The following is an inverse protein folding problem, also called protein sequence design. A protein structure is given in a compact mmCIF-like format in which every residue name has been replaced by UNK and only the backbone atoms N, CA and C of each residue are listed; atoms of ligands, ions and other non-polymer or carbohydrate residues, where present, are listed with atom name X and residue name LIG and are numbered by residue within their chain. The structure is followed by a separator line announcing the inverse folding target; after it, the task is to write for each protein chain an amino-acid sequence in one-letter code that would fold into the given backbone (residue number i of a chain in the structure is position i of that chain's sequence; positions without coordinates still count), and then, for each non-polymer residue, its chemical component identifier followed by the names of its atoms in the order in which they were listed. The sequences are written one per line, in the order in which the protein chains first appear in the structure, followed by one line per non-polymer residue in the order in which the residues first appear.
data_IF_061101986848
#
_entry.id   IF_061101986848
#
_cell.length_a   1.000
_cell.length_b   1.000
_cell.length_c   1.000
_cell.angle_alpha   90.00
_cell.angle_beta   90.00
_cell.angle_gamma   90.00
#
_symmetry.space_group_name_H-M   'P 1'
#
loop_
_entity.id
_entity.type
_entity.pdbx_description
1 polymer ?
#
# COMPACT_ATOMS: atom_id res chain seq x y z
N UNK A 1 10.46 -14.92 -0.94
CA UNK A 1 9.72 -13.68 -0.10
C UNK A 1 9.52 -12.65 -0.93
N UNK A 2 8.11 -12.09 -0.45
CA UNK A 2 7.71 -10.70 -1.59
C UNK A 2 8.83 -9.69 -0.81
N UNK A 3 9.10 -8.81 -1.85
CA UNK A 3 10.19 -7.88 -1.72
C UNK A 3 9.55 -6.33 -1.53
N UNK A 4 8.48 -6.76 -1.22
CA UNK A 4 7.49 -5.22 -1.24
C UNK A 4 6.30 -5.72 0.57
N UNK A 5 6.17 -4.94 0.93
CA UNK A 5 5.00 -4.73 1.67
C UNK A 5 4.44 -3.43 1.57
N UNK A 6 3.47 -2.96 2.26
CA UNK A 6 2.51 -2.07 2.79
C UNK A 6 1.89 -1.59 3.81
N UNK A 7 2.77 -1.09 4.75
CA UNK A 7 2.56 -0.61 5.70
C UNK A 7 1.36 0.21 6.14
N UNK A 8 0.21 -0.95 6.78
CA UNK A 8 -0.53 -0.45 7.67
C UNK A 8 -0.92 0.17 8.61
N UNK A 9 0.53 0.06 9.37
CA UNK A 9 0.50 0.65 10.95
C UNK A 9 0.04 2.24 11.09
N UNK A 10 0.73 2.40 9.65
CA UNK A 10 0.97 3.81 9.72
C UNK A 10 -0.21 5.20 9.41
N UNK A 11 -1.12 4.44 9.05
CA UNK A 11 -2.76 5.22 9.49
C UNK A 11 -3.41 4.87 10.44
N UNK A 12 -2.87 4.50 11.55
CA UNK A 12 -3.34 4.51 12.93
C UNK A 12 -2.54 5.06 13.44
N UNK A 13 -1.54 5.21 13.31
CA UNK A 13 -0.58 6.43 13.95
C UNK A 13 0.75 6.31 13.09
N UNK A 14 1.42 7.91 13.37
CA UNK A 14 2.46 8.15 12.10
C UNK A 14 3.59 7.59 13.03
N UNK A 15 4.08 6.83 12.97
CA UNK A 15 5.27 5.99 13.00
C UNK A 15 6.63 7.21 13.36
N UNK A 16 7.15 6.61 14.31
CA UNK A 16 8.59 7.87 14.94
C UNK A 16 9.78 7.56 13.73
N UNK A 17 10.60 8.38 13.59
CA UNK A 17 11.92 8.23 12.68
C UNK A 17 13.08 6.79 13.29
N UNK A 18 13.08 6.44 14.57
CA UNK A 18 13.61 5.36 15.01
C UNK A 18 12.85 3.88 14.11
N UNK A 19 11.30 3.84 14.18
CA UNK A 19 11.12 2.87 13.89
C UNK A 19 11.48 2.29 12.02
N UNK A 20 11.39 3.99 11.70
CA UNK A 20 11.06 3.63 10.37
C UNK A 20 12.74 3.40 9.81
N UNK A 21 13.85 4.04 10.47
CA UNK A 21 15.31 3.73 10.36
C UNK A 21 15.12 2.08 10.00
N UNK A 22 14.46 1.78 11.39
CA UNK A 22 14.80 0.28 11.54
C UNK A 22 14.19 -0.83 10.30
N UNK A 23 13.42 -0.69 10.08
CA UNK A 23 12.27 -0.70 8.93
C UNK A 23 13.64 -0.80 7.43
N UNK A 24 14.34 0.09 7.28
CA UNK A 24 15.02 0.59 6.36
C UNK A 24 16.14 -0.18 6.31
N UNK A 25 16.81 -0.36 7.62
CA UNK A 25 18.38 -1.29 8.17
C UNK A 25 17.86 -2.62 8.31
N UNK A 26 16.68 -3.32 8.36
CA UNK A 26 16.61 -4.50 8.51
C UNK A 26 15.98 -5.31 7.29
N UNK A 27 15.67 -4.61 6.17
CA UNK A 27 15.14 -5.14 5.26
C UNK A 27 16.65 -4.74 4.24
N UNK A 28 16.84 -6.05 2.76
CA UNK A 28 17.70 -5.69 2.03
C UNK A 28 17.27 -4.08 0.98
N UNK A 29 18.81 -3.82 0.32
CA UNK A 29 18.43 -2.88 -0.71
C UNK A 29 17.20 -2.83 -1.60
N UNK A 30 16.92 -4.10 -2.15
CA UNK A 30 16.08 -3.94 -3.36
C UNK A 30 14.58 -4.07 -2.52
N UNK A 31 14.24 -4.59 -0.93
CA UNK A 31 12.94 -4.02 -0.77
C UNK A 31 12.48 -3.24 -0.68
N UNK A 32 11.02 -3.07 -1.38
CA UNK A 32 10.19 -1.98 -1.36
C UNK A 32 9.10 -1.40 -0.26
N UNK A 33 8.30 -0.45 -0.02
CA UNK A 33 7.21 0.04 0.83
C UNK A 33 6.57 0.91 -0.07
N UNK A 34 5.33 0.42 0.54
CA UNK A 34 4.32 1.62 0.66
C UNK A 34 3.51 1.76 1.78
N UNK A 35 3.40 3.01 2.03
CA UNK A 35 2.98 3.19 3.38
C UNK A 35 1.79 4.20 3.18
N UNK A 36 0.43 4.09 4.13
CA UNK A 36 -0.75 5.14 4.11
C UNK A 36 -0.72 5.88 5.00
N UNK A 37 -0.95 7.22 4.53
CA UNK A 37 -0.70 8.60 5.30
C UNK A 37 -2.00 8.44 6.48
N UNK A 38 -1.96 8.99 7.57
CA UNK A 38 -2.05 9.04 8.79
C UNK A 38 -3.81 9.09 8.42
N UNK A 39 -4.76 7.97 9.79
CA UNK A 39 -5.94 8.46 9.38
C UNK A 39 -6.50 9.93 9.64
N UNK A 40 -5.92 10.65 10.96
CA UNK A 40 -5.58 11.77 11.10
C UNK A 40 -5.86 12.99 9.96
N UNK A 41 -5.14 12.93 9.00
CA UNK A 41 -5.07 13.67 7.98
C UNK A 41 -6.12 13.49 6.89
N UNK A 42 -6.25 11.85 6.72
CA UNK A 42 -7.48 11.67 5.71
C UNK A 42 -8.99 11.54 6.02
N UNK A 43 -9.20 11.16 7.44
CA UNK A 43 -10.07 10.89 8.01
C UNK A 43 -10.57 11.73 9.16
N UNK A 44 -9.23 11.66 10.00
CA UNK A 44 -10.32 12.73 11.16
C UNK A 44 -10.16 14.57 10.34
N UNK A 45 -9.57 14.91 10.21
CA UNK A 45 -9.43 16.12 9.63
C UNK A 45 -9.51 16.07 7.87
N UNK A 46 -10.08 15.27 7.33
CA UNK A 46 -10.49 15.50 5.95
C UNK A 46 -9.47 15.92 5.09
N UNK A 47 -8.51 16.04 5.27
CA UNK A 47 -7.27 16.89 4.58
C UNK A 47 -7.50 18.49 4.46
N UNK A 48 -7.79 18.70 5.58
CA UNK A 48 -7.84 20.60 5.98
C UNK A 48 -7.11 20.52 7.38
N UNK A 49 -6.00 22.00 7.06
CA UNK A 49 -5.23 22.49 8.00
C UNK A 49 -4.47 20.93 8.60
N UNK A 50 -3.77 20.06 7.84
CA UNK A 50 -3.15 18.88 8.06
C UNK A 50 -1.36 19.23 7.83
N UNK A 51 -1.26 20.78 7.92
CA UNK A 51 0.50 21.08 7.36
C UNK A 51 1.53 20.04 8.38
N UNK A 52 0.89 20.47 9.47
CA UNK A 52 1.36 20.00 10.98
C UNK A 52 1.89 18.23 10.89
N UNK A 53 0.51 17.72 10.03
CA UNK A 53 0.78 16.13 10.50
C UNK A 53 1.10 15.36 9.34
N UNK A 54 1.37 16.52 8.38
CA UNK A 54 2.33 16.27 6.93
C UNK A 54 3.90 16.18 6.85
N UNK A 55 4.09 17.26 7.72
CA UNK A 55 5.22 17.50 8.13
C UNK A 55 5.81 16.43 8.80
N UNK A 56 5.19 16.32 10.07
CA UNK A 56 5.70 15.01 11.04
C UNK A 56 5.55 13.65 10.19
N UNK A 57 4.37 13.15 9.58
CA UNK A 57 4.44 12.17 8.05
C UNK A 57 5.74 12.38 7.56
N UNK A 58 6.01 13.05 7.09
CA UNK A 58 7.31 12.73 5.82
C UNK A 58 8.50 13.16 6.55
N UNK A 59 8.89 14.00 7.78
CA UNK A 59 10.16 13.73 8.45
C UNK A 59 10.46 12.32 8.81
N UNK A 60 9.37 11.25 8.80
CA UNK A 60 9.77 10.03 9.18
C UNK A 60 9.97 8.97 8.09
N UNK A 61 9.01 9.07 6.63
CA UNK A 61 9.17 8.37 6.12
C UNK A 61 10.23 9.25 4.88
N UNK A 62 11.27 9.86 4.78
CA UNK A 62 12.40 10.53 4.14
C UNK A 62 13.36 9.38 4.76
N UNK A 63 13.67 8.42 6.26
CA UNK A 63 14.06 7.37 6.65
C UNK A 63 14.47 6.12 5.85
N UNK A 64 13.11 6.14 4.83
CA UNK A 64 12.87 4.88 3.80
C UNK A 64 13.60 5.31 2.78
N UNK A 65 13.89 6.21 2.37
CA UNK A 65 14.37 6.86 0.85
C UNK A 65 13.95 6.48 0.02
N UNK A 66 14.74 5.82 -0.91
CA UNK A 66 14.51 5.18 -2.21
C UNK A 66 13.61 3.75 -2.03
N UNK A 67 13.45 3.13 -0.92
CA UNK A 67 12.56 2.17 -0.89
C UNK A 67 11.00 2.47 -0.36
N UNK A 68 11.14 3.92 -0.85
CA UNK A 68 9.38 3.96 -0.87
C UNK A 68 9.04 3.92 -2.56
N UNK A 69 7.92 3.16 -2.93
CA UNK A 69 7.52 3.33 -3.57
C UNK A 69 6.35 4.50 -4.29
N UNK A 70 5.34 4.42 -3.21
CA UNK A 70 4.24 5.17 -3.34
C UNK A 70 4.02 5.75 -1.75
N UNK A 71 3.36 6.44 -1.62
CA UNK A 71 2.40 7.08 -0.42
C UNK A 71 0.97 6.99 -0.83
N UNK A 72 0.41 6.24 0.31
CA UNK A 72 -1.19 6.18 0.04
C UNK A 72 -1.94 6.82 0.62
N UNK A 73 -2.60 7.72 -0.31
CA UNK A 73 -4.10 8.84 0.55
C UNK A 73 -5.60 8.11 0.39
N UNK A 74 -5.67 7.30 1.36
CA UNK A 74 -6.98 6.48 1.37
C UNK A 74 -7.78 7.69 1.67
N UNK A 75 -9.09 7.84 0.81
CA UNK A 75 -9.86 8.73 1.34
C UNK A 75 -10.95 7.76 2.11
N UNK A 76 -11.87 8.73 2.91
CA UNK A 76 -13.09 7.84 3.61
C UNK A 76 -14.21 7.51 2.85
N UNK A 77 -15.04 6.40 2.75
CA UNK A 77 -16.21 6.33 2.01
C UNK A 77 -16.91 7.50 2.00
N UNK A 78 -16.95 8.24 2.53
CA UNK A 78 -18.18 9.59 2.78
C UNK A 78 -17.45 10.77 1.83
N UNK A 79 -16.36 10.66 1.59
CA UNK A 79 -15.56 11.71 1.03
C UNK A 79 -15.95 11.75 -0.06
N UNK A 80 -16.70 12.52 -0.78
CA UNK A 80 -17.10 12.58 -2.92
C UNK A 80 -16.50 13.37 -3.28
N UNK A 81 -16.57 13.56 -4.30
CA UNK A 81 -15.45 14.37 -5.74
C UNK A 81 -14.92 15.87 -5.30
N UNK A 82 -16.30 16.45 -4.68
CA UNK A 82 -16.32 17.77 -4.54
C UNK A 82 -15.36 17.99 -3.02
N UNK A 83 -15.98 17.35 -1.83
CA UNK A 83 -15.30 17.38 -0.97
C UNK A 83 -13.90 17.18 -1.23
N UNK A 84 -13.53 16.14 -1.97
CA UNK A 84 -11.93 15.24 -1.46
C UNK A 84 -11.34 16.11 -2.27
N UNK A 85 -11.82 16.72 -3.74
CA UNK A 85 -10.92 17.49 -4.84
C UNK A 85 -10.53 18.60 -4.18
N UNK A 86 -11.37 19.55 -3.01
CA UNK A 86 -11.10 20.51 -2.31
C UNK A 86 -9.87 20.15 -1.38
N UNK A 87 -9.77 19.50 -0.86
CA UNK A 87 -8.74 18.57 0.45
C UNK A 87 -7.25 18.11 -0.66
N UNK A 88 -7.66 17.61 -1.73
CA UNK A 88 -6.33 17.57 -2.52
C UNK A 88 -5.94 18.90 -2.67
N UNK A 89 -6.51 19.63 -3.42
CA UNK A 89 -5.96 20.93 -4.26
C UNK A 89 -5.17 22.02 -2.92
N UNK A 90 -5.66 21.43 -1.70
CA UNK A 90 -5.25 22.42 -0.30
C UNK A 90 -3.95 21.75 0.21
N UNK A 91 -3.96 19.98 0.22
CA UNK A 91 -2.46 19.25 0.39
C UNK A 91 -1.74 19.47 -0.59
N UNK A 92 -2.31 19.29 -1.70
CA UNK A 92 -0.61 18.86 -2.54
C UNK A 92 0.48 20.06 -3.09
N UNK A 93 0.07 21.33 -2.60
CA UNK A 93 1.26 22.64 -2.63
C UNK A 93 2.46 21.58 -1.58
N UNK A 94 1.75 21.25 -0.32
CA UNK A 94 2.76 20.22 0.94
C UNK A 94 2.79 19.33 0.79
N UNK A 95 2.98 18.36 -0.36
CA UNK A 95 2.97 17.70 -0.42
C UNK A 95 4.91 16.93 -1.48
N UNK A 96 5.49 16.61 -0.23
CA UNK A 96 6.79 16.20 -0.61
C UNK A 96 7.41 15.57 -2.14
N UNK A 97 7.82 16.05 -3.41
CA UNK A 97 8.36 15.73 -4.42
C UNK A 97 8.99 14.69 -4.50
N UNK A 98 9.47 14.38 -3.50
CA UNK A 98 10.30 13.05 -3.41
C UNK A 98 10.14 11.87 -3.36
N UNK A 99 8.03 12.32 -3.19
CA UNK A 99 7.66 10.47 -3.08
C UNK A 99 6.73 10.44 -4.30
N UNK A 100 5.86 9.31 -4.87
CA UNK A 100 4.50 9.39 -5.70
C UNK A 100 3.84 9.23 -4.58
N UNK A 101 2.41 9.64 -5.30
CA UNK A 101 1.05 9.53 -4.22
C UNK A 101 0.36 8.71 -5.18
N UNK A 102 -0.38 7.86 -4.46
CA UNK A 102 -1.61 7.22 -5.04
C UNK A 102 -3.04 7.53 -3.97
N UNK A 103 -4.12 7.53 -4.75
CA UNK A 103 -4.89 7.89 -4.09
C UNK A 103 -6.15 7.49 -4.35
N UNK A 104 -6.84 6.35 -3.37
CA UNK A 104 -7.28 5.66 -3.23
C UNK A 104 -9.01 6.34 -2.29
N UNK A 105 -9.92 6.51 -4.00
CA UNK A 105 -11.28 7.07 -3.49
C UNK A 105 -12.47 5.32 -3.73
N UNK A 106 -13.16 6.08 -2.27
CA UNK A 106 -14.58 4.92 -2.42
C UNK A 106 -15.71 6.09 -2.42
N UNK A 107 -15.52 6.09 -3.02
CA UNK A 107 -16.68 6.71 -3.15
C UNK A 107 -17.62 6.67 -4.71
N UNK A 108 -18.29 6.40 -5.43
CA UNK A 108 -18.13 6.46 -7.24
C UNK A 108 -18.62 7.87 -7.79
N UNK A 109 -18.97 8.65 -7.22
CA UNK A 109 -18.90 9.99 -7.49
C UNK A 109 -17.66 10.69 -7.90
N UNK A 110 -16.23 9.48 -7.76
CA UNK A 110 -15.13 10.05 -8.47
C UNK A 110 -15.03 9.64 -9.66
N UNK A 111 -15.71 8.55 -9.93
CA UNK A 111 -15.83 7.67 -11.79
C UNK A 111 -15.86 8.77 -12.83
N UNK A 112 -15.55 9.75 -13.13
CA UNK A 112 -15.53 10.37 -14.11
C UNK A 112 -14.32 11.56 -14.49
N UNK A 113 -14.24 11.95 -15.87
CA UNK A 113 -13.14 12.40 -16.48
C UNK A 113 -12.50 13.61 -15.34
N UNK A 114 -13.35 14.26 -15.36
CA UNK A 114 -13.02 15.34 -14.40
C UNK A 114 -11.78 15.19 -13.21
N UNK A 115 -12.16 13.87 -12.52
CA UNK A 115 -11.62 13.27 -11.17
C UNK A 115 -10.23 12.98 -11.88
N UNK A 116 -10.13 12.09 -13.15
CA UNK A 116 -9.03 11.58 -13.83
C UNK A 116 -8.26 12.38 -14.35
N UNK A 117 -8.65 13.54 -14.98
CA UNK A 117 -8.52 14.50 -15.82
C UNK A 117 -7.11 14.88 -14.36
N UNK A 118 -7.81 15.53 -12.97
CA UNK A 118 -7.27 16.28 -11.93
C UNK A 118 -6.16 15.27 -11.59
N UNK A 119 -6.28 13.89 -11.42
CA UNK A 119 -5.23 13.10 -11.18
C UNK A 119 -3.92 12.71 -11.78
N UNK A 120 -4.36 12.72 -13.06
CA UNK A 120 -3.08 12.88 -14.06
C UNK A 120 -2.67 14.61 -14.46
N UNK A 121 -3.39 15.45 -14.19
CA UNK A 121 -2.52 16.96 -14.15
C UNK A 121 -1.86 17.16 -12.82
N UNK A 122 -1.65 16.16 -11.49
CA UNK A 122 -0.94 16.44 -10.35
C UNK A 122 -0.30 15.36 -10.44
N UNK A 123 -0.01 14.89 -11.12
CA UNK A 123 0.82 13.20 -10.90
C UNK A 123 0.53 12.32 -10.26
N UNK A 124 -0.71 12.07 -9.78
CA UNK A 124 -1.21 11.28 -8.75
C UNK A 124 -2.12 9.86 -9.30
N UNK A 125 -1.50 8.94 -9.04
CA UNK A 125 -2.18 7.88 -9.12
C UNK A 125 -3.79 7.39 -8.60
N UNK A 126 -4.60 7.24 -10.05
CA UNK A 126 -5.59 6.66 -9.38
C UNK A 126 -5.70 5.20 -9.16
N UNK A 127 -5.83 5.17 -7.26
CA UNK A 127 -5.58 3.90 -6.67
C UNK A 127 -6.51 2.64 -7.94
N UNK A 128 -6.42 1.54 -8.46
CA UNK A 128 -7.39 0.16 -9.05
C UNK A 128 -7.52 -0.32 -7.72
N UNK A 129 -8.77 -0.25 -6.41
CA UNK A 129 -8.96 -1.10 -5.86
C UNK A 129 -10.43 -2.06 -6.23
N UNK A 130 -10.37 -3.32 -5.36
CA UNK A 130 -11.57 -3.84 -5.31
C UNK A 130 -12.32 -4.17 -3.63
N UNK A 131 -13.39 -3.49 -3.44
CA UNK A 131 -13.73 -3.84 -2.41
C UNK A 131 -15.27 -4.80 -2.38
N UNK A 132 -16.19 -4.57 -1.61
CA UNK A 132 -17.18 -5.54 -2.09
C UNK A 132 -18.04 -4.69 -2.39
N UNK A 133 -18.62 -3.32 -2.43
CA UNK A 133 -19.35 -2.23 -3.20
C UNK A 133 -18.95 -1.56 -4.44
N UNK A 134 -18.02 -1.60 -4.62
CA UNK A 134 -16.80 -0.79 -5.27
C UNK A 134 -15.64 -0.98 -5.70
N UNK A 135 -15.80 -1.15 -7.06
CA UNK A 135 -14.71 -1.49 -8.20
C UNK A 135 -14.00 -0.11 -9.01
N UNK A 136 -12.86 0.67 -8.76
CA UNK A 136 -12.75 1.46 -9.88
C UNK A 136 -12.08 1.22 -10.74
N UNK A 137 -13.24 2.29 -12.11
CA UNK A 137 -12.23 2.22 -13.42
C UNK A 137 -10.43 2.09 -13.75
N UNK A 138 -10.29 1.02 -14.33
CA UNK A 138 -8.66 1.21 -14.36
C UNK A 138 -8.06 1.97 -15.48
N UNK A 139 -7.95 3.61 -15.29
CA UNK A 139 -7.58 4.69 -15.79
C UNK A 139 -6.28 4.79 -15.10
N UNK A 140 -5.21 4.82 -16.14
CA UNK A 140 -3.69 5.08 -15.57
C UNK A 140 -4.14 6.90 -15.66
N UNK A 141 -3.34 7.17 -15.01
CA UNK A 141 -2.68 8.47 -14.32
C UNK A 141 -1.85 9.27 -14.29
N UNK A 142 -0.69 8.33 -14.15
CA UNK A 142 0.68 8.72 -13.77
C UNK A 142 1.47 7.06 -14.73
N UNK A 143 2.41 7.34 -14.19
CA UNK A 143 3.51 6.48 -14.64
C UNK A 143 3.81 5.64 -13.80
N UNK A 144 2.66 4.98 -13.33
CA UNK A 144 2.54 4.12 -12.13
C UNK A 144 1.33 3.56 -11.81
N UNK A 145 0.89 2.38 -11.64
CA UNK A 145 -0.57 1.87 -11.30
C UNK A 145 -0.02 0.75 -10.09
N UNK A 146 -1.18 0.61 -9.07
CA UNK A 146 -1.48 0.54 -7.49
C UNK A 146 -2.80 -0.40 -7.70
N UNK A 147 -2.71 -1.40 -7.41
CA UNK A 147 -3.64 -2.50 -7.62
C UNK A 147 -4.00 -2.81 -5.85
N UNK A 148 -5.06 -2.92 -5.44
CA UNK A 148 -5.49 -3.00 -3.77
C UNK A 148 -6.50 -4.15 -4.17
N UNK A 149 -6.26 -4.94 -3.92
CA UNK A 149 -7.32 -6.28 -3.59
C UNK A 149 -7.41 -6.12 -2.08
N UNK A 150 -8.72 -5.72 -2.07
CA UNK A 150 -8.89 -5.36 -0.18
C UNK A 150 -10.34 -6.46 0.07
N UNK A 151 -10.93 -6.60 -0.71
CA UNK A 151 -12.37 -7.30 -0.21
C UNK A 151 -13.33 -7.02 0.28
N UNK A 152 -14.19 -8.11 0.91
CA UNK A 152 -15.37 -7.70 1.85
C UNK A 152 -15.70 -8.07 3.24
N UNK A 153 -14.35 -8.18 4.32
CA UNK A 153 -14.02 -8.63 5.15
C UNK A 153 -15.16 -9.58 5.91
N UNK A 154 -15.55 -10.36 5.32
CA UNK A 154 -16.43 -11.25 5.29
C UNK A 154 -15.82 -12.96 6.04
N UNK A 155 -14.39 -12.75 5.86
CA UNK A 155 -13.18 -13.67 6.50
C UNK A 155 -12.82 -13.32 7.64
N UNK A 156 -13.29 -14.33 8.33
CA UNK A 156 -12.74 -13.90 9.81
C UNK A 156 -11.12 -14.09 10.09
N UNK A 157 -10.79 -12.74 10.66
CA UNK A 157 -9.26 -13.33 11.03
C UNK A 157 -8.48 -14.72 11.08
N UNK A 158 -9.13 -15.48 12.26
CA UNK A 158 -9.07 -16.55 12.77
C UNK A 158 -8.96 -17.74 11.41
N UNK A 159 -9.75 -17.52 9.90
CA UNK A 159 -9.69 -18.32 9.23
C UNK A 159 -8.37 -17.69 8.23
N UNK A 160 -7.67 -16.47 8.14
CA UNK A 160 -6.44 -16.61 7.57
C UNK A 160 -5.65 -17.74 7.30
N UNK A 161 -4.89 -17.51 6.37
CA UNK A 161 -3.70 -18.35 6.00
C UNK A 161 -3.83 -19.45 4.81
N UNK A 162 -5.43 -19.45 4.54
CA UNK A 162 -5.59 -20.29 3.29
C UNK A 162 -6.44 -19.86 2.31
N UNK A 163 -6.74 -19.29 0.98
CA UNK A 163 -7.75 -19.30 -0.51
C UNK A 163 -8.91 -19.96 0.37
N UNK A 164 -10.02 -19.05 0.73
CA UNK A 164 -11.23 -19.39 1.01
C UNK A 164 -12.46 -19.07 0.08
N UNK A 165 -12.16 -17.62 -1.00
CA UNK A 165 -13.18 -17.25 -2.03
C UNK A 165 -12.15 -17.61 -3.14
N UNK A 166 -12.72 -17.97 -4.26
CA UNK A 166 -12.34 -18.03 -5.70
C UNK A 166 -12.85 -16.69 -6.11
N UNK A 167 -11.69 -15.76 -6.59
CA UNK A 167 -12.42 -14.55 -7.08
C UNK A 167 -11.00 -14.21 -8.06
N UNK A 168 -10.62 -16.08 -9.03
CA UNK A 168 -9.70 -15.67 -9.88
C UNK A 168 -10.61 -15.11 -11.01
N UNK A 169 -11.86 -15.06 -11.47
CA UNK A 169 -12.14 -14.91 -12.99
C UNK A 169 -12.44 -12.98 -12.56
N UNK A 170 -12.15 -12.21 -11.61
CA UNK A 170 -12.23 -10.53 -10.87
C UNK A 170 -10.97 -10.78 -11.13
N UNK A 171 -9.44 -11.55 -10.61
CA UNK A 171 -8.24 -11.15 -11.07
C UNK A 171 -7.39 -11.21 -12.38
N UNK A 172 -8.74 -11.89 -13.19
CA UNK A 172 -8.10 -11.65 -14.91
C UNK A 172 -8.22 -10.94 -15.36
N UNK A 173 -9.35 -10.56 -14.63
CA UNK A 173 -10.12 -8.70 -15.24
C UNK A 173 -8.80 -8.06 -15.37
N UNK A 174 -8.33 -7.71 -14.03
CA UNK A 174 -7.15 -7.10 -13.38
C UNK A 174 -5.88 -6.99 -14.05
N UNK A 175 -5.94 -8.40 -14.67
CA UNK A 175 -4.49 -8.90 -15.24
C UNK A 175 -4.65 -8.27 -16.89
N UNK A 176 -5.39 -8.98 -17.35
CA UNK A 176 -5.74 -8.22 -18.79
C UNK A 176 -6.23 -6.65 -18.73
N UNK A 177 -6.64 -5.76 -18.06
CA UNK A 177 -6.32 -4.38 -17.92
C UNK A 177 -4.24 -3.69 -17.53
N UNK A 178 -4.18 -3.99 -16.94
CA UNK A 178 -2.94 -4.01 -16.49
C UNK A 178 -1.56 -4.33 -18.02
N UNK A 179 -2.08 -6.00 -18.37
CA UNK A 179 -0.93 -6.07 -19.74
C UNK A 179 -1.66 -5.28 -20.86
N UNK A 180 -2.56 -4.66 -21.18
CA UNK A 180 -3.17 -3.89 -21.68
C UNK A 180 -2.61 -2.25 -21.84
N UNK A 181 -2.94 -1.91 -20.30
CA UNK A 181 -1.90 -0.75 -19.92
C UNK A 181 -0.52 -0.76 -20.81
N UNK A 182 0.06 -1.78 -20.21
CA UNK A 182 1.46 -1.67 -20.44
C UNK A 182 1.79 -2.02 -21.87
N UNK A 183 0.69 -2.56 -22.74
CA UNK A 183 1.27 -3.23 -23.73
C UNK A 183 0.64 -2.58 -25.13
N UNK A 184 -0.51 -1.79 -24.86
CA UNK A 184 -1.04 -1.22 -25.65
C UNK A 184 -1.32 0.46 -25.91
N UNK A 185 -1.29 0.86 -24.76
CA UNK A 185 -1.88 2.44 -24.39
C UNK A 185 -0.61 3.11 -23.62
N UNK A 186 0.01 2.36 -22.88
CA UNK A 186 0.83 3.47 -22.18
C UNK A 186 2.36 2.80 -22.12
N UNK A 187 2.57 1.97 -22.96
CA UNK A 187 3.96 1.41 -23.43
C UNK A 187 5.28 1.86 -22.94
N UNK A 188 5.05 3.40 -23.00
CA UNK A 188 6.10 4.34 -22.70
C UNK A 188 6.43 5.56 -21.37
N UNK A 189 5.33 4.97 -20.95
CA UNK A 189 4.65 5.92 -19.93
C UNK A 189 4.72 5.08 -18.66
N UNK A 190 3.92 3.85 -18.63
CA UNK A 190 3.81 3.36 -17.49
C UNK A 190 4.96 2.29 -16.56
N UNK A 191 6.33 2.64 -15.79
CA UNK A 191 7.17 2.34 -15.58
C UNK A 191 7.15 1.49 -14.34
N UNK A 192 5.94 1.11 -13.79
CA UNK A 192 5.97 0.53 -12.44
C UNK A 192 4.37 0.15 -11.94
N UNK A 193 4.21 -0.94 -11.72
CA UNK A 193 2.81 -1.66 -11.46
C UNK A 193 2.82 -2.27 -9.59
N UNK A 194 2.41 -1.96 -8.76
CA UNK A 194 2.76 -1.91 -7.11
C UNK A 194 0.82 -2.84 -7.00
N UNK A 195 1.06 -4.12 -6.60
CA UNK A 195 -0.13 -4.85 -6.18
C UNK A 195 -0.22 -5.58 -5.07
N UNK A 196 -0.91 -4.96 -4.44
CA UNK A 196 -0.93 -5.44 -2.53
C UNK A 196 -2.31 -5.90 -2.74
N UNK A 197 -2.63 -7.63 -1.49
CA UNK A 197 -3.58 -7.90 -1.90
C UNK A 197 -3.86 -8.56 -0.26
N UNK A 198 -5.29 -8.20 0.86
CA UNK A 198 -5.23 -8.11 1.82
C UNK A 198 -5.70 -9.23 2.42
N UNK A 199 -5.79 -9.69 3.02
CA UNK A 199 -6.05 -11.36 3.51
C UNK A 199 -7.73 -11.33 3.67
N UNK A 200 -8.47 -10.33 3.46
CA UNK A 200 -9.88 -10.23 3.73
C UNK A 200 -10.33 -10.40 1.84
N UNK A 201 -9.74 -10.03 0.92
CA UNK A 201 -10.30 -10.24 -0.83
C UNK A 201 -9.87 -11.94 -0.57
N UNK A 202 -9.44 -12.94 -0.33
CA UNK A 202 -9.61 -14.00 -0.59
C UNK A 202 -9.20 -15.11 0.53
N UNK A 203 -8.70 -14.82 1.53
CA UNK A 203 -7.90 -15.34 2.60
C UNK A 203 -6.49 -15.41 2.95
N UNK A 204 -5.97 -15.32 1.64
CA UNK A 204 -4.69 -15.44 2.04
C UNK A 204 -3.94 -14.01 0.73
N UNK A 205 -3.56 -13.19 1.65
CA UNK A 205 -2.76 -12.10 0.98
C UNK A 205 -1.70 -12.44 0.07
N UNK A 206 -0.45 -13.21 0.37
CA UNK A 206 0.38 -13.81 -0.05
C UNK A 206 0.04 -14.76 -1.14
N UNK A 207 -0.84 -16.28 -0.90
CA UNK A 207 -1.50 -16.98 -2.05
C UNK A 207 -2.44 -15.74 -3.13
N UNK A 208 -3.15 -14.65 -2.74
CA UNK A 208 -3.50 -14.16 -3.99
C UNK A 208 -2.38 -13.20 -4.29
N UNK A 209 -1.54 -12.98 -4.07
CA UNK A 209 -0.44 -12.09 -4.79
C UNK A 209 0.10 -12.68 -5.57
N UNK A 210 0.21 -14.36 -5.18
CA UNK A 210 0.98 -15.58 -6.23
C UNK A 210 0.47 -16.33 -7.59
N UNK A 211 -1.24 -16.48 -7.18
CA UNK A 211 -2.21 -16.34 -7.87
C UNK A 211 -2.27 -15.41 -8.93
N UNK A 212 -2.48 -14.08 -8.57
CA UNK A 212 -2.22 -12.94 -9.70
C UNK A 212 -0.48 -12.67 -10.41
N UNK A 213 0.16 -13.18 -9.71
CA UNK A 213 1.80 -13.14 -10.37
C UNK A 213 1.77 -14.21 -11.68
N UNK A 214 0.98 -15.07 -11.24
CA UNK A 214 0.92 -16.11 -12.64
C UNK A 214 0.49 -15.59 -13.66
N UNK A 215 -1.09 -14.83 -13.24
CA UNK A 215 -1.63 -14.52 -14.55
C UNK A 215 -0.61 -13.27 -15.70
N UNK A 216 0.64 -12.79 -15.09
CA UNK A 216 1.19 -11.83 -15.19
C UNK A 216 2.38 -12.58 -15.86
N UNK A 217 2.50 -13.63 -15.93
CA UNK A 217 2.95 -14.58 -16.35
C UNK A 217 4.61 -14.53 -15.81
N UNK A 218 4.26 -14.07 -14.81
CA UNK A 218 5.87 -13.64 -13.31
C UNK A 218 5.52 -15.56 -12.50
N UNK A 219 6.88 -15.58 -12.06
CA UNK A 219 7.19 -16.77 -10.99
C UNK A 219 6.53 -16.79 -10.08
N UNK A 220 6.44 -17.84 -9.08
CA UNK A 220 5.58 -17.63 -7.51
C UNK A 220 6.83 -17.36 -6.67
N UNK A 221 6.30 -16.97 -5.66
CA UNK A 221 7.27 -16.59 -4.46
C UNK A 221 7.24 -17.38 -3.52
N UNK A 222 8.04 -18.00 -2.95
CA UNK A 222 8.23 -19.31 -2.25
C UNK A 222 8.81 -19.14 -0.65
N UNK A 223 8.63 -19.76 0.16
CA UNK A 223 9.52 -19.60 1.46
C UNK A 223 10.98 -20.50 1.57
N UNK A 224 10.91 -21.31 0.45
CA UNK A 224 12.37 -21.76 -0.05
C UNK A 224 12.93 -20.63 -0.36
N UNK A 225 12.85 -19.29 -1.19
CA UNK A 225 13.18 -18.75 -1.69
C UNK A 225 14.17 -17.30 -0.82
N UNK A 226 13.87 -18.18 0.37
CA UNK A 226 14.52 -17.10 1.23
C UNK A 226 15.46 -17.67 1.62
N UNK A 227 17.02 -17.18 1.43
CA UNK A 227 17.87 -17.61 2.30
C UNK A 227 18.32 -16.27 3.60
N UNK A 228 17.85 -16.88 4.47
CA UNK A 228 18.00 -15.74 5.48
C UNK A 228 19.49 -16.33 5.88
N UNK A 229 20.23 -15.14 6.29
CA UNK A 229 21.70 -15.11 6.53
C UNK A 229 21.47 -15.94 8.02
N UNK A 230 21.90 -17.39 8.16
CA UNK A 230 21.87 -17.73 9.63
C UNK A 230 22.56 -16.83 10.46
N UNK A 231 21.91 -15.56 11.06
CA UNK A 231 22.63 -14.75 12.21
C UNK A 231 23.07 -15.93 13.28
N UNK A 232 24.30 -16.11 13.55
CA UNK A 232 24.44 -17.41 14.79
C UNK A 232 23.44 -16.32 15.94
N UNK A 233 22.73 -17.15 16.25
CA UNK A 233 22.00 -16.54 18.01
C UNK A 233 23.61 -16.63 18.64
N UNK A 234 24.09 -15.74 19.24
CA UNK A 234 24.55 -15.74 20.71
C UNK A 234 24.40 -16.64 21.60
N UNK A 235 25.02 -17.59 21.78
CA UNK A 235 24.65 -18.63 22.56
C UNK A 235 24.37 -17.79 24.12
N UNK A 236 23.19 -18.07 24.30
CA UNK A 236 22.46 -17.42 25.66
C UNK A 236 23.37 -18.41 26.55
N UNK A 237 24.33 -17.98 27.01
CA UNK A 237 24.91 -18.33 28.06
C UNK A 237 24.19 -17.13 29.24
N UNK A 238 22.81 -16.94 29.38
CA UNK A 238 22.21 -15.78 30.43
C UNK A 238 21.63 -16.50 31.60
N UNK A 239 22.70 -16.72 32.74
CA UNK A 239 22.04 -17.25 33.83
C UNK A 239 20.26 -16.35 34.31
N UNK A 240 19.28 -17.28 33.62
CA UNK A 240 18.06 -16.91 34.09
C UNK A 240 17.85 -16.18 35.63
N UNK A 241 18.43 -15.13 36.09
CA UNK A 241 17.58 -14.41 36.73
C UNK A 241 16.15 -14.54 37.23
N UNK A 242 15.37 -14.77 38.29
CA UNK A 242 14.67 -14.85 38.08
C UNK A 242 13.93 -13.42 38.97
N UNK A 243 12.40 -13.24 38.83
CA UNK A 243 11.53 -11.96 39.67
C UNK A 243 12.32 -11.66 40.92
N UNK A 244 12.42 -12.34 41.65
CA UNK A 244 12.36 -12.82 42.88
C UNK A 244 13.68 -12.14 42.89
N UNK A 245 15.02 -11.79 42.19
CA UNK A 245 16.19 -10.78 42.39
C UNK A 245 16.12 -9.57 42.40
N UNK A 246 15.05 -9.32 41.50
CA UNK A 246 14.85 -8.02 41.97
C UNK A 246 13.80 -7.49 42.86
N UNK A 247 13.66 -8.06 43.79
CA UNK A 247 12.89 -7.57 45.55
C UNK A 247 13.29 -7.78 46.54
N UNK A 248 15.09 -7.65 46.25
CA UNK A 248 15.79 -7.50 47.62
C UNK A 248 16.58 -5.93 47.63
#
# INVERSE_FOLDING_TARGET
MFDFVEIDSSFYRTPNAFMVKNWSKKTPAHFRFAAKFPKVITHDKRLKAVEKELELFFSSMVYLEDKVLALLIQLPPSMGIVEGMNGLRDIIPELDKRFRYAVEVRDSSWFQDLAYSFFANNNMCMVWSQLANIRTPPIVTTDFVYIRFIGDRTIQEKDFGKIQKDRISEMKKWARFLKRARDEEQKDRLNLAIVAANNHYAGFGPGTANIFRKMLDLSEVTWNDVKFPRTERPSRNTKQTSLSDFLK
#
